data_IF_794695888153
#
_entry.id   IF_794695888153
#
_cell.length_a   1.000
_cell.length_b   1.000
_cell.length_c   1.000
_cell.angle_alpha   90.00
_cell.angle_beta   90.00
_cell.angle_gamma   90.00
#
_symmetry.space_group_name_H-M   'P 1'
#
loop_
_entity.id
_entity.type
_entity.pdbx_description
1 polymer ?
#
# COMPACT_ATOMS: atom_id res chain seq x y z
N UNK A 1 26.28 -15.63 -12.90
CA UNK A 1 25.40 -14.20 -12.77
C UNK A 1 24.06 -14.05 -13.01
N UNK A 2 23.28 -14.69 -12.07
CA UNK A 2 22.13 -14.66 -12.71
C UNK A 2 21.04 -14.79 -11.17
N UNK A 3 21.33 -14.14 -9.87
CA UNK A 3 20.66 -13.77 -8.86
C UNK A 3 20.18 -12.34 -8.73
N UNK A 4 20.87 -11.63 -9.12
CA UNK A 4 20.41 -10.39 -8.24
C UNK A 4 19.10 -9.52 -9.16
N UNK A 5 18.80 -9.96 -10.76
CA UNK A 5 17.69 -9.44 -10.95
C UNK A 5 16.28 -10.63 -10.67
N UNK A 6 16.74 -11.45 -10.24
CA UNK A 6 15.46 -12.09 -9.68
C UNK A 6 14.83 -11.86 -8.04
N UNK A 7 16.25 -11.36 -7.25
CA UNK A 7 16.07 -11.05 -5.86
C UNK A 7 15.18 -9.26 -6.23
N UNK A 8 15.67 -8.70 -7.45
CA UNK A 8 14.81 -6.88 -7.42
C UNK A 8 13.45 -7.81 -8.20
N UNK A 9 13.29 -8.74 -8.97
CA UNK A 9 11.82 -8.88 -9.03
C UNK A 9 10.78 -9.71 -7.83
N UNK A 10 11.44 -10.26 -7.16
CA UNK A 10 10.72 -10.32 -5.87
C UNK A 10 10.40 -9.83 -4.92
N UNK A 11 11.35 -8.61 -4.18
CA UNK A 11 11.24 -7.22 -3.80
C UNK A 11 10.55 -6.33 -4.91
N UNK A 12 10.08 -6.34 -5.87
CA UNK A 12 9.48 -5.38 -6.66
C UNK A 12 7.98 -5.87 -6.44
N UNK A 13 7.55 -7.16 -6.59
CA UNK A 13 6.28 -8.13 -6.77
C UNK A 13 5.75 -7.30 -4.62
N UNK A 14 7.03 -7.91 -4.13
CA UNK A 14 6.31 -7.35 -2.68
C UNK A 14 6.28 -6.57 -2.10
N UNK A 15 6.72 -5.58 -2.81
CA UNK A 15 6.10 -3.76 -2.69
C UNK A 15 4.79 -3.66 -3.55
N UNK A 16 4.54 -4.21 -4.62
CA UNK A 16 3.11 -4.08 -5.41
C UNK A 16 2.51 -4.63 -4.32
N UNK A 17 2.44 -5.92 -3.74
CA UNK A 17 1.32 -6.13 -2.84
C UNK A 17 1.04 -5.69 -1.52
N UNK A 18 1.90 -5.32 -0.73
CA UNK A 18 1.72 -4.47 0.11
C UNK A 18 1.40 -2.71 -0.14
N UNK A 19 1.54 -2.59 -1.04
CA UNK A 19 0.81 -1.24 -1.87
C UNK A 19 -0.60 -1.43 -1.83
N UNK A 20 -1.24 -2.54 -2.85
CA UNK A 20 -2.41 -3.29 -2.74
C UNK A 20 -2.96 -3.59 -1.53
N UNK A 21 -2.57 -4.06 -0.78
CA UNK A 21 -3.28 -4.19 0.47
C UNK A 21 -3.03 -3.50 1.87
N UNK A 22 -2.52 -2.07 1.64
CA UNK A 22 -2.52 -0.77 1.94
C UNK A 22 -3.71 -0.23 1.61
N UNK A 23 -3.72 0.14 0.62
CA UNK A 23 -4.99 0.62 -0.28
C UNK A 23 -6.75 -0.43 -0.42
N UNK A 24 -6.24 -1.62 -0.32
CA UNK A 24 -7.68 -1.97 -0.13
C UNK A 24 -8.03 -2.10 1.27
N UNK A 25 -7.12 -2.59 2.34
CA UNK A 25 -7.62 -2.73 3.78
C UNK A 25 -8.58 -1.13 3.69
N UNK A 26 -7.61 0.06 3.72
CA UNK A 26 -8.09 1.27 3.97
C UNK A 26 -9.34 1.22 3.24
N UNK A 27 -9.67 1.05 2.26
CA UNK A 27 -10.97 1.05 0.95
C UNK A 27 -12.18 0.28 1.55
N UNK A 28 -11.85 -1.05 1.97
CA UNK A 28 -12.68 -1.54 2.99
C UNK A 28 -13.45 -1.13 4.36
N UNK A 29 -12.29 -0.50 5.27
CA UNK A 29 -12.66 0.03 6.35
C UNK A 29 -13.41 1.19 6.01
N UNK A 30 -12.68 2.06 5.04
CA UNK A 30 -13.42 3.61 5.31
C UNK A 30 -15.33 3.32 4.04
N UNK A 31 -15.39 1.92 3.53
CA UNK A 31 -16.50 1.66 3.41
C UNK A 31 -17.28 1.18 3.60
N UNK A 32 -17.14 -0.06 4.90
CA UNK A 32 -17.71 -0.55 5.93
C UNK A 32 -18.20 0.92 6.96
N UNK A 33 -17.24 1.86 7.17
CA UNK A 33 -17.52 3.31 7.96
C UNK A 33 -18.87 3.71 7.28
N UNK A 34 -18.83 4.43 5.58
CA UNK A 34 -19.80 5.22 5.50
C UNK A 34 -21.59 4.21 5.28
N UNK A 35 -21.20 3.18 4.85
CA UNK A 35 -22.24 1.82 5.35
C UNK A 35 -22.86 2.07 6.55
N UNK A 36 -22.36 2.24 8.09
CA UNK A 36 -22.88 2.17 8.80
C UNK A 36 -23.36 3.90 9.04
N UNK A 37 -22.68 4.91 9.17
CA UNK A 37 -22.91 5.95 9.23
C UNK A 37 -24.12 6.84 8.45
N UNK A 38 -24.66 6.43 7.13
CA UNK A 38 -25.09 6.74 5.83
C UNK A 38 -24.69 8.56 5.68
N UNK A 39 -23.55 8.45 5.74
CA UNK A 39 -22.78 9.59 5.56
C UNK A 39 -22.28 9.08 4.35
N UNK A 40 -22.50 9.89 3.29
CA UNK A 40 -22.00 10.64 1.83
C UNK A 40 -20.36 10.39 1.69
N UNK A 41 -19.50 9.40 0.72
CA UNK A 41 -18.95 8.66 1.12
C UNK A 41 -17.42 9.24 1.26
N UNK A 42 -16.95 10.07 2.27
CA UNK A 42 -16.51 10.64 3.50
C UNK A 42 -15.73 9.63 4.18
N UNK A 43 -15.98 8.88 4.46
CA UNK A 43 -15.17 7.80 5.45
C UNK A 43 -14.80 7.07 4.83
N UNK A 44 -15.53 6.64 3.11
CA UNK A 44 -14.13 5.31 2.25
C UNK A 44 -13.49 6.92 1.77
N UNK A 45 -13.24 8.25 1.06
CA UNK A 45 -12.61 9.18 0.89
C UNK A 45 -11.82 9.16 1.64
N UNK A 46 -11.56 9.43 3.16
CA UNK A 46 -10.72 9.23 4.12
C UNK A 46 -9.67 7.79 3.91
N UNK A 47 -10.92 6.99 4.22
CA UNK A 47 -9.64 5.62 4.64
C UNK A 47 -9.24 5.31 3.05
N UNK A 48 -9.73 5.87 2.44
CA UNK A 48 -8.22 5.39 1.22
C UNK A 48 -7.36 6.65 0.93
N UNK A 49 -7.91 7.90 1.76
CA UNK A 49 -6.44 8.64 1.34
C UNK A 49 -5.42 8.21 2.46
N UNK A 50 -6.14 7.84 3.77
CA UNK A 50 -4.69 7.16 4.46
C UNK A 50 -4.43 5.97 3.90
N UNK A 51 -5.18 4.92 3.41
CA UNK A 51 -4.62 3.69 2.65
C UNK A 51 -3.36 4.02 1.91
N UNK A 52 -3.78 4.82 1.15
CA UNK A 52 -2.61 5.94 0.15
C UNK A 52 -1.41 5.97 0.65
N UNK A 53 -1.49 6.88 1.77
CA UNK A 53 -0.39 7.48 2.35
C UNK A 53 0.75 6.53 3.32
N UNK A 54 -0.25 5.66 3.47
CA UNK A 54 0.44 4.61 4.38
C UNK A 54 1.19 3.56 3.15
N UNK A 55 0.77 3.58 1.85
CA UNK A 55 1.01 2.33 0.61
C UNK A 55 2.62 3.41 0.14
N UNK A 56 2.26 4.91 0.02
CA UNK A 56 3.72 5.59 -0.51
C UNK A 56 4.71 5.63 0.46
N UNK A 57 4.50 5.42 1.97
CA UNK A 57 4.98 5.54 2.72
C UNK A 57 6.20 4.18 3.28
N UNK A 58 5.32 3.24 3.01
CA UNK A 58 5.92 1.95 2.89
C UNK A 58 6.45 1.54 1.74
N UNK A 59 6.66 2.27 0.91
CA UNK A 59 7.12 1.91 -0.17
C UNK A 59 8.30 2.67 -0.43
N UNK A 60 8.00 4.03 -0.16
CA UNK A 60 9.64 4.47 -0.10
C UNK A 60 10.44 3.83 0.99
N UNK A 61 10.15 3.39 2.01
CA UNK A 61 10.99 2.61 3.01
C UNK A 61 11.60 1.26 2.73
N UNK A 62 10.16 0.73 1.79
CA UNK A 62 11.48 -0.54 1.02
C UNK A 62 12.12 -0.29 0.42
N UNK A 63 11.35 0.81 -0.97
CA UNK A 63 12.67 1.21 -1.91
C UNK A 63 13.96 1.75 -0.68
N UNK A 64 13.74 2.38 -0.40
CA UNK A 64 15.37 2.93 0.32
C UNK A 64 15.69 2.09 1.02
N UNK A 65 15.45 0.72 1.68
CA UNK A 65 15.76 -0.18 1.97
C UNK A 65 16.72 -1.39 0.84
N UNK A 66 16.13 -1.06 -0.03
CA UNK A 66 16.32 -1.91 -1.35
C UNK A 66 17.86 -0.72 -1.56
N UNK A 67 18.23 0.10 -2.12
CA UNK A 67 18.61 1.30 -2.50
C UNK A 67 20.20 1.11 -1.38
N UNK A 68 19.45 1.44 -0.23
CA UNK A 68 20.92 1.03 0.92
C UNK A 68 21.71 -0.28 1.04
N UNK A 69 21.26 -1.53 0.05
CA UNK A 69 21.59 -2.30 0.36
C UNK A 69 22.19 -2.79 -0.92
N UNK A 70 22.72 -1.97 -1.84
CA UNK A 70 23.58 -1.80 -2.68
C UNK A 70 24.83 -0.62 -2.30
#
# INVERSE_FOLDING_TARGET
MHSNKMQLILKLIGIGWYVGLSIGVGAMIGYWGDQRFETNPLFTLIGVLVGVLCAVMGMIRMLVAILKEN
#
